data_IF_710683991965
#
_entry.id   IF_710683991965
#
_cell.length_a   1.000
_cell.length_b   1.000
_cell.length_c   1.000
_cell.angle_alpha   90.00
_cell.angle_beta   90.00
_cell.angle_gamma   90.00
#
_symmetry.space_group_name_H-M   'P 1'
#
loop_
_entity.id
_entity.type
_entity.pdbx_description
1 polymer ?
#
# COMPACT_ATOMS: atom_id res chain seq x y z
N UNK A 1 -23.32 -7.63 18.54
CA UNK A 1 -21.59 -6.95 18.20
C UNK A 1 -21.76 -6.45 16.87
N UNK A 2 -22.75 -5.79 16.07
CA UNK A 2 -23.01 -5.56 14.75
C UNK A 2 -22.93 -3.71 14.32
N UNK A 3 -21.36 -3.15 14.51
CA UNK A 3 -21.77 -1.98 14.57
C UNK A 3 -22.02 -1.60 12.81
N UNK A 4 -23.16 -1.15 12.64
CA UNK A 4 -23.75 -0.47 11.13
C UNK A 4 -22.61 -0.12 10.08
N UNK A 5 -22.45 -0.71 9.63
CA UNK A 5 -21.54 0.36 8.32
C UNK A 5 -22.86 1.15 7.61
N UNK A 6 -22.94 2.39 7.93
CA UNK A 6 -23.45 3.16 7.47
C UNK A 6 -22.28 3.36 5.85
N UNK A 7 -23.06 3.70 5.16
CA UNK A 7 -22.42 3.87 4.15
C UNK A 7 -22.57 5.64 4.07
N UNK A 8 -21.43 6.09 3.28
CA UNK A 8 -21.29 7.75 3.16
C UNK A 8 -22.77 8.47 2.52
N UNK A 9 -23.28 7.57 1.65
CA UNK A 9 -24.91 7.71 1.04
C UNK A 9 -25.64 7.69 2.28
N UNK A 10 -26.21 7.16 3.16
CA UNK A 10 -26.75 7.49 4.06
C UNK A 10 -26.85 8.42 5.04
N UNK A 11 -25.77 8.54 5.85
CA UNK A 11 -25.78 9.89 6.28
C UNK A 11 -25.84 10.98 5.46
N UNK A 12 -25.66 11.33 3.93
CA UNK A 12 -25.35 11.92 3.48
C UNK A 12 -27.59 12.20 3.21
N UNK A 13 -27.98 11.41 2.83
CA UNK A 13 -29.84 11.14 2.75
C UNK A 13 -29.84 11.50 4.07
N UNK A 14 -29.95 11.22 4.79
CA UNK A 14 -30.22 11.29 6.90
C UNK A 14 -29.94 13.08 6.78
N UNK A 15 -28.92 13.06 6.19
CA UNK A 15 -28.26 15.13 6.20
C UNK A 15 -29.44 15.72 5.72
N UNK A 16 -29.29 15.31 4.44
CA UNK A 16 -30.61 16.14 3.02
C UNK A 16 -31.95 16.24 4.27
N UNK A 17 -32.67 15.13 4.32
CA UNK A 17 -33.63 15.18 5.08
C UNK A 17 -34.08 15.94 6.25
N UNK A 18 -33.12 16.57 7.09
CA UNK A 18 -32.91 17.13 8.02
C UNK A 18 -32.50 18.66 8.49
N UNK A 19 -31.92 18.54 6.95
CA UNK A 19 -32.01 19.83 6.11
C UNK A 19 -33.11 20.36 5.41
N UNK A 20 -34.05 19.52 4.97
CA UNK A 20 -35.10 20.34 4.14
C UNK A 20 -36.54 20.75 5.24
N UNK A 21 -36.37 19.60 6.55
CA UNK A 21 -37.16 20.17 7.70
C UNK A 21 -36.55 21.21 8.22
N UNK A 22 -35.10 21.50 8.16
CA UNK A 22 -34.66 22.86 8.86
C UNK A 22 -34.88 24.13 8.12
N UNK A 23 -35.16 24.46 6.83
CA UNK A 23 -35.28 25.21 5.86
C UNK A 23 -36.84 25.70 5.74
N UNK A 24 -37.69 24.89 6.22
CA UNK A 24 -38.80 25.45 6.17
C UNK A 24 -39.80 25.34 7.44
N UNK A 25 -38.75 25.81 8.49
CA UNK A 25 -39.07 26.75 9.80
C UNK A 25 -37.66 28.03 9.44
N UNK A 26 -36.72 28.01 8.75
CA UNK A 26 -35.64 29.20 8.84
C UNK A 26 -36.93 30.03 8.08
N UNK A 27 -37.69 29.43 6.70
CA UNK A 27 -38.72 30.56 6.26
C UNK A 27 -39.71 31.14 6.59
N UNK A 28 -40.20 30.62 7.88
CA UNK A 28 -41.49 31.29 8.64
C UNK A 28 -40.56 32.32 9.61
N UNK A 29 -39.36 32.09 10.43
CA UNK A 29 -39.02 33.16 11.21
C UNK A 29 -38.02 34.29 10.19
N UNK A 30 -37.34 34.44 9.40
CA UNK A 30 -37.18 35.12 8.85
C UNK A 30 -37.88 36.26 7.97
N UNK A 31 -39.30 35.40 7.63
CA UNK A 31 -39.83 36.20 7.33
C UNK A 31 -40.92 37.31 8.63
N UNK A 32 -40.52 36.89 9.12
CA UNK A 32 -41.17 38.32 10.36
C UNK A 32 -40.04 38.84 11.08
N UNK A 33 -39.02 38.65 11.20
CA UNK A 33 -37.92 39.42 11.57
C UNK A 33 -36.52 39.89 11.29
N UNK A 34 -36.63 40.51 9.69
CA UNK A 34 -35.57 40.45 8.70
C UNK A 34 -34.39 40.86 9.29
N UNK A 35 -34.16 41.86 10.47
CA UNK A 35 -32.96 42.50 11.20
C UNK A 35 -32.30 41.43 11.43
N UNK A 36 -33.10 40.46 11.94
CA UNK A 36 -32.45 38.80 12.88
C UNK A 36 -31.90 37.99 12.01
N UNK A 37 -31.99 38.11 10.74
CA UNK A 37 -31.96 37.06 9.61
C UNK A 37 -29.93 37.64 9.03
N UNK A 38 -29.92 38.60 9.05
CA UNK A 38 -28.96 39.25 8.44
C UNK A 38 -27.51 38.69 9.63
N UNK A 39 -27.56 39.28 10.82
CA UNK A 39 -26.59 39.12 11.85
C UNK A 39 -26.25 36.81 12.09
N UNK A 40 -27.55 36.34 11.85
CA UNK A 40 -27.23 35.52 12.15
C UNK A 40 -26.54 34.28 11.06
N UNK A 41 -26.77 34.89 9.72
CA UNK A 41 -26.29 34.41 8.31
C UNK A 41 -24.36 34.66 8.55
N UNK A 42 -24.14 35.63 8.71
CA UNK A 42 -22.79 36.34 9.48
C UNK A 42 -21.87 35.25 10.61
N UNK A 43 -23.00 35.02 10.99
CA UNK A 43 -22.19 34.32 12.38
C UNK A 43 -22.18 32.55 11.87
N UNK A 44 -23.25 32.09 11.43
CA UNK A 44 -23.14 30.43 10.67
C UNK A 44 -22.14 30.57 9.92
N UNK A 45 -21.43 31.74 9.10
CA UNK A 45 -20.37 31.62 8.14
C UNK A 45 -19.02 31.43 9.25
N UNK A 46 -19.15 32.60 10.38
CA UNK A 46 -18.06 32.45 11.45
C UNK A 46 -17.77 31.27 12.06
N UNK A 47 -18.87 30.47 12.19
CA UNK A 47 -18.53 28.97 12.94
C UNK A 47 -18.39 28.10 11.94
N UNK A 48 -18.57 28.53 10.97
CA UNK A 48 -18.31 27.52 9.54
C UNK A 48 -16.82 27.09 9.09
N UNK A 49 -16.60 28.42 9.35
CA UNK A 49 -14.91 28.78 8.89
C UNK A 49 -14.36 27.92 10.42
N UNK A 50 -14.42 28.25 11.85
CA UNK A 50 -13.81 28.12 12.74
C UNK A 50 -14.06 26.56 12.61
N UNK A 51 -14.76 26.02 12.73
CA UNK A 51 -14.83 24.53 12.28
C UNK A 51 -13.92 24.10 11.72
N UNK A 52 -13.81 24.50 9.97
CA UNK A 52 -13.27 24.00 9.43
C UNK A 52 -11.66 24.14 9.59
N UNK A 53 -11.05 24.94 10.22
CA UNK A 53 -9.97 25.57 10.93
C UNK A 53 -9.54 24.63 11.82
N UNK A 54 -10.49 24.45 12.84
CA UNK A 54 -10.72 23.36 13.76
C UNK A 54 -9.83 21.96 13.57
N UNK A 55 -10.52 21.47 12.20
CA UNK A 55 -10.11 20.07 11.25
C UNK A 55 -8.62 20.59 10.74
N UNK A 56 -8.21 21.81 10.22
CA UNK A 56 -7.11 22.00 9.51
C UNK A 56 -5.99 21.51 10.52
N UNK A 57 -5.91 21.90 11.93
CA UNK A 57 -4.96 21.91 13.21
C UNK A 57 -5.68 20.00 13.30
N UNK A 58 -5.82 19.28 13.31
CA UNK A 58 -6.12 17.92 13.20
C UNK A 58 -5.07 16.72 12.71
N UNK A 59 -4.22 17.23 11.39
CA UNK A 59 -3.06 16.81 11.06
C UNK A 59 -1.85 16.95 11.98
N UNK A 60 -1.49 15.99 12.81
CA UNK A 60 -0.75 16.06 13.56
C UNK A 60 -0.40 14.34 12.96
N UNK A 61 0.94 14.81 12.46
CA UNK A 61 2.02 13.60 11.12
C UNK A 61 2.55 13.48 12.52
N UNK A 62 1.80 12.54 13.96
CA UNK A 62 2.70 11.71 14.82
C UNK A 62 3.20 10.69 13.51
N UNK A 63 4.53 9.81 14.20
CA UNK A 63 4.87 8.43 13.58
C UNK A 63 4.39 7.41 14.09
N UNK A 64 3.10 7.43 13.29
CA UNK A 64 2.45 6.47 13.79
C UNK A 64 3.33 4.99 14.17
N UNK A 65 3.76 4.53 13.53
CA UNK A 65 4.57 3.44 13.45
C UNK A 65 5.92 2.98 14.37
N UNK A 66 6.29 2.23 15.40
CA UNK A 66 7.27 2.27 16.08
C UNK A 66 8.24 1.35 14.70
N UNK A 67 9.60 1.76 14.73
CA UNK A 67 10.27 0.61 14.27
C UNK A 67 10.53 -0.11 15.25
N UNK A 68 10.43 -1.51 14.10
CA UNK A 68 10.67 -2.63 14.95
C UNK A 68 12.21 -3.03 15.33
N UNK A 69 11.52 -4.27 16.22
CA UNK A 69 13.56 -4.91 16.47
C UNK A 69 13.37 -6.32 16.70
N UNK A 70 14.09 -6.81 15.41
CA UNK A 70 14.94 -6.47 14.55
C UNK A 70 14.36 -5.93 13.19
N UNK A 71 14.59 -4.55 12.77
CA UNK A 71 14.61 -4.56 10.91
C UNK A 71 15.31 -4.88 10.29
N UNK A 72 15.47 -5.22 9.47
CA UNK A 72 16.00 -6.08 8.14
C UNK A 72 16.69 -4.33 7.54
N UNK A 73 17.58 -4.52 7.36
CA UNK A 73 18.31 -3.34 6.53
C UNK A 73 17.86 -3.16 4.99
N UNK A 74 17.19 -1.50 4.60
CA UNK A 74 17.02 -1.39 3.47
C UNK A 74 17.57 -2.44 2.07
N UNK A 75 18.72 -2.63 2.30
CA UNK A 75 19.55 -2.81 1.48
C UNK A 75 19.20 -4.21 1.00
N UNK A 76 19.18 -5.16 2.04
CA UNK A 76 18.90 -6.41 2.24
C UNK A 76 17.29 -6.72 2.04
N UNK A 77 16.33 -5.88 2.40
CA UNK A 77 15.17 -5.87 2.03
C UNK A 77 14.90 -6.16 0.37
N UNK A 78 15.80 -5.11 -0.14
CA UNK A 78 15.89 -5.11 -1.68
C UNK A 78 16.08 -6.42 -2.28
N UNK A 79 16.96 -7.07 -1.71
CA UNK A 79 17.76 -8.07 -2.37
C UNK A 79 16.77 -9.31 -2.17
N UNK A 80 15.83 -9.31 -0.48
CA UNK A 80 15.10 -10.53 -0.15
C UNK A 80 13.90 -10.27 -1.33
N UNK A 81 13.28 -9.06 -1.52
CA UNK A 81 12.03 -8.50 -2.59
C UNK A 81 12.63 -9.44 -3.93
N UNK A 82 14.09 -9.01 -4.51
CA UNK A 82 14.01 -9.53 -5.41
C UNK A 82 14.02 -10.91 -5.63
N UNK A 83 14.67 -12.13 -4.70
CA UNK A 83 14.87 -13.88 -4.91
C UNK A 83 12.98 -13.63 -4.83
N UNK A 84 12.42 -13.14 -3.92
CA UNK A 84 11.33 -13.57 -3.77
C UNK A 84 10.19 -13.59 -4.83
N UNK A 85 10.45 -12.15 -5.96
CA UNK A 85 9.81 -11.93 -7.07
C UNK A 85 10.05 -12.96 -7.88
N UNK A 86 11.71 -13.60 -7.94
CA UNK A 86 12.21 -14.66 -9.34
C UNK A 86 11.89 -15.63 -8.76
N UNK A 87 11.50 -16.66 -7.34
CA UNK A 87 11.32 -17.44 -7.02
C UNK A 87 9.86 -17.86 -7.64
N UNK A 88 8.80 -16.63 -7.29
CA UNK A 88 7.70 -16.67 -7.90
C UNK A 88 7.25 -16.88 -9.61
N UNK A 89 8.55 -16.61 -10.27
CA UNK A 89 8.31 -15.98 -11.52
C UNK A 89 8.90 -17.61 -11.99
N UNK A 90 9.76 -18.05 -11.28
CA UNK A 90 10.47 -19.65 -11.91
C UNK A 90 9.09 -20.77 -11.05
N UNK A 91 8.88 -20.13 -10.39
CA UNK A 91 7.48 -21.27 -9.73
C UNK A 91 6.11 -20.84 -11.00
N UNK A 92 6.17 -20.10 -11.50
CA UNK A 92 4.66 -19.93 -12.43
C UNK A 92 5.34 -20.33 -13.65
N UNK A 93 6.54 -20.41 -14.48
CA UNK A 93 6.91 -20.84 -15.30
C UNK A 93 7.03 -22.63 -15.28
N UNK A 94 7.07 -23.14 -13.75
CA UNK A 94 7.15 -24.58 -13.88
C UNK A 94 5.82 -25.35 -13.50
N UNK A 95 4.70 -24.14 -13.48
CA UNK A 95 3.24 -24.87 -13.18
C UNK A 95 2.76 -25.58 -14.74
N UNK A 96 3.74 -25.30 -15.88
CA UNK A 96 3.64 -26.19 -17.07
C UNK A 96 4.84 -26.98 -17.61
N UNK A 97 4.63 -28.15 -16.59
CA UNK A 97 4.97 -29.24 -17.90
C UNK A 97 4.45 -30.62 -17.16
N UNK A 98 4.11 -31.41 -18.18
CA UNK A 98 3.27 -33.11 -18.53
C UNK A 98 3.84 -33.50 -17.22
N UNK A 99 4.35 -33.12 -16.01
CA UNK A 99 5.37 -34.45 -15.30
C UNK A 99 5.08 -34.58 -14.33
N UNK A 100 4.48 -35.71 -13.30
CA UNK A 100 4.17 -36.24 -12.09
C UNK A 100 5.19 -35.64 -10.99
N UNK A 101 5.06 -35.66 -10.12
CA UNK A 101 5.02 -35.97 -8.61
C UNK A 101 6.12 -34.87 -7.79
N UNK A 102 6.13 -33.78 -8.20
CA UNK A 102 6.39 -32.85 -7.03
C UNK A 102 5.26 -31.41 -6.83
N UNK A 103 4.40 -31.54 -5.61
CA UNK A 103 3.68 -30.93 -5.29
C UNK A 103 4.20 -29.68 -4.41
N UNK A 104 5.01 -29.09 -4.86
CA UNK A 104 5.50 -27.62 -4.89
C UNK A 104 4.65 -26.63 -4.53
N UNK A 105 4.25 -26.11 -3.45
CA UNK A 105 3.35 -25.11 -3.28
C UNK A 105 4.48 -23.80 -3.07
N UNK A 106 3.54 -22.37 -3.65
CA UNK A 106 3.83 -20.99 -3.60
C UNK A 106 4.97 -21.21 -2.60
N UNK A 107 3.89 -21.05 -1.53
CA UNK A 107 4.48 -21.22 -0.37
C UNK A 107 5.96 -21.69 -0.15
N UNK A 108 6.60 -23.18 -0.29
CA UNK A 108 7.88 -23.76 -0.44
C UNK A 108 8.65 -22.84 -1.17
N UNK A 109 8.65 -21.56 -1.96
CA UNK A 109 9.64 -21.42 -2.85
C UNK A 109 10.05 -19.74 -1.69
N UNK A 110 8.98 -19.16 -1.05
CA UNK A 110 8.35 -17.73 -0.49
C UNK A 110 9.93 -18.57 1.33
N UNK A 111 9.90 -19.13 1.72
CA UNK A 111 10.35 -19.82 2.84
C UNK A 111 11.70 -20.22 2.65
N UNK A 112 12.28 -20.87 0.92
CA UNK A 112 13.21 -20.99 1.10
C UNK A 112 14.00 -20.03 0.70
N UNK A 113 13.66 -18.84 0.26
CA UNK A 113 13.94 -17.10 0.01
C UNK A 113 13.84 -17.06 1.41
N UNK A 114 13.31 -17.20 2.58
CA UNK A 114 13.68 -16.75 4.00
C UNK A 114 14.72 -16.97 4.53
N UNK A 115 14.81 -18.57 4.32
CA UNK A 115 15.72 -19.46 4.84
C UNK A 115 17.12 -19.19 4.13
N UNK A 116 17.32 -18.74 2.97
CA UNK A 116 18.89 -18.06 1.97
C UNK A 116 19.25 -17.38 2.93
N UNK A 117 18.53 -16.71 3.45
CA UNK A 117 18.95 -15.20 4.25
C UNK A 117 18.57 -15.36 5.69
N UNK A 118 18.57 -16.16 6.31
CA UNK A 118 18.48 -16.49 7.70
C UNK A 118 17.57 -15.70 8.21
N UNK A 119 16.59 -15.31 8.10
CA UNK A 119 15.40 -14.43 8.50
C UNK A 119 14.14 -15.18 8.75
N UNK A 120 13.30 -14.79 9.51
CA UNK A 120 11.89 -15.50 9.96
C UNK A 120 11.11 -14.84 9.01
N UNK A 121 9.52 -15.73 9.09
CA UNK A 121 8.72 -15.03 8.84
C UNK A 121 8.05 -12.98 8.91
N UNK A 122 7.78 -13.73 10.67
CA UNK A 122 7.87 -12.33 11.42
C UNK A 122 8.48 -11.24 11.25
N UNK A 123 9.73 -11.71 11.27
CA UNK A 123 10.75 -10.23 11.09
C UNK A 123 10.52 -9.81 9.84
N UNK A 124 10.70 -10.75 8.52
CA UNK A 124 10.06 -9.58 7.01
C UNK A 124 8.83 -9.13 6.82
N UNK A 125 7.53 -9.81 7.62
CA UNK A 125 6.13 -9.36 7.75
C UNK A 125 6.44 -7.89 8.61
N UNK A 126 6.86 -7.66 9.71
CA UNK A 126 6.90 -6.29 10.60
C UNK A 126 8.05 -5.51 10.05
N UNK A 127 8.96 -5.80 9.08
CA UNK A 127 10.02 -5.07 8.37
C UNK A 127 9.17 -4.41 7.02
N UNK A 128 8.40 -5.22 6.23
CA UNK A 128 7.73 -5.03 5.13
C UNK A 128 6.38 -4.31 5.49
N UNK A 129 5.62 -4.37 6.83
CA UNK A 129 5.03 -3.62 7.34
C UNK A 129 5.43 -1.84 7.51
N UNK A 130 6.79 -2.41 8.00
CA UNK A 130 7.40 -0.72 8.57
C UNK A 130 7.62 0.07 6.97
N UNK A 131 8.40 -0.47 6.58
CA UNK A 131 8.59 0.04 5.37
C UNK A 131 7.78 0.71 4.19
N UNK A 132 6.11 0.17 4.62
CA UNK A 132 5.44 0.33 3.66
C UNK A 132 4.76 1.60 4.37
N UNK A 133 5.00 1.65 5.47
CA UNK A 133 4.13 3.12 5.84
C UNK A 133 4.82 4.68 5.67
N UNK A 134 6.26 4.21 5.16
CA UNK A 134 6.66 5.40 4.10
C UNK A 134 6.41 5.60 2.88
N UNK A 135 5.44 5.84 2.14
CA UNK A 135 5.18 6.11 0.92
C UNK A 135 6.15 6.07 0.08
N UNK A 136 7.16 7.53 -0.22
CA UNK A 136 7.88 8.17 -0.98
C UNK A 136 8.95 6.93 -0.26
N UNK A 137 9.51 6.31 0.35
CA UNK A 137 10.66 5.54 0.92
C UNK A 137 10.82 4.46 0.32
N UNK A 138 9.23 3.91 0.04
CA UNK A 138 9.04 2.60 0.06
C UNK A 138 8.89 2.46 -1.53
N UNK A 139 8.54 3.38 -2.44
CA UNK A 139 8.44 3.54 -3.95
C UNK A 139 9.82 3.79 -4.49
N UNK A 140 11.26 4.37 -3.52
CA UNK A 140 12.20 4.40 -4.32
C UNK A 140 12.98 3.23 -3.83
N UNK A 141 12.41 2.37 -2.80
CA UNK A 141 13.04 1.05 -2.52
C UNK A 141 12.94 -0.06 -3.55
N UNK A 142 11.28 -0.04 -3.82
CA UNK A 142 10.67 -0.81 -4.77
C UNK A 142 11.28 -0.45 -6.36
N UNK A 143 11.59 0.83 -6.41
CA UNK A 143 11.86 1.02 -7.77
C UNK A 143 13.53 0.65 -7.98
N UNK A 144 14.74 0.17 -6.70
CA UNK A 144 15.82 -0.43 -6.94
C UNK A 144 15.69 -2.06 -7.38
N UNK A 145 13.82 -2.70 -6.75
CA UNK A 145 14.33 -3.73 -7.15
C UNK A 145 13.60 -4.16 -8.47
N UNK A 146 12.54 -3.08 -8.99
CA UNK A 146 12.65 -3.69 -10.23
C UNK A 146 13.65 -3.13 -11.06
N UNK A 147 14.75 -2.05 -11.02
CA UNK A 147 15.56 -1.91 -11.69
C UNK A 147 16.53 -3.55 -11.71
N UNK A 148 16.78 -3.58 -10.52
CA UNK A 148 18.05 -5.26 -9.91
C UNK A 148 17.21 -6.23 -10.84
N UNK A 149 15.45 -6.42 -11.07
CA UNK A 149 14.87 -7.94 -11.70
C UNK A 149 15.16 -7.13 -13.19
N UNK A 150 15.42 -5.79 -13.49
CA UNK A 150 15.57 -5.33 -15.32
C UNK A 150 16.75 -6.03 -15.79
N UNK A 151 18.28 -5.57 -14.72
CA UNK A 151 19.60 -5.73 -15.12
C UNK A 151 19.80 -7.81 -14.98
N UNK A 152 19.22 -7.90 -14.30
CA UNK A 152 19.82 -9.49 -14.04
C UNK A 152 18.69 -10.11 -15.37
N UNK A 153 17.56 -9.79 -15.86
CA UNK A 153 16.74 -10.02 -17.19
C UNK A 153 17.71 -9.75 -18.17
N UNK A 154 18.43 -8.43 -18.45
CA UNK A 154 19.29 -7.97 -19.84
C UNK A 154 20.68 -9.32 -19.29
N UNK A 155 21.19 -9.04 -17.94
CA UNK A 155 22.67 -10.30 -18.25
C UNK A 155 22.19 -11.75 -18.80
N UNK A 156 21.11 -11.68 -18.68
CA UNK A 156 20.45 -12.97 -19.01
C UNK A 156 20.61 -12.83 -20.61
N UNK A 157 19.53 -12.15 -21.47
CA UNK A 157 19.85 -11.69 -22.32
C UNK A 157 20.79 -11.77 -23.29
N UNK A 158 22.05 -11.38 -22.87
CA UNK A 158 23.50 -11.28 -23.08
C UNK A 158 24.05 -12.36 -23.36
N UNK A 159 23.64 -13.44 -22.78
CA UNK A 159 24.12 -14.34 -22.24
C UNK A 159 23.81 -15.43 -23.22
N UNK A 160 22.50 -15.61 -24.11
CA UNK A 160 21.95 -16.59 -24.67
C UNK A 160 22.65 -16.08 -25.85
N UNK A 161 22.74 -14.61 -26.14
CA UNK A 161 23.65 -14.29 -27.55
C UNK A 161 25.29 -14.32 -27.97
N UNK A 162 25.46 -14.65 -26.80
CA UNK A 162 27.01 -15.18 -26.64
C UNK A 162 26.72 -16.67 -27.37
N UNK A 163 27.90 -16.85 -28.55
CA UNK A 163 28.15 -17.94 -29.08
C UNK A 163 28.54 -19.03 -27.88
N UNK A 164 28.01 -20.00 -27.97
CA UNK A 164 28.12 -21.47 -27.21
C UNK A 164 29.39 -21.85 -27.48
N UNK A 165 30.58 -21.59 -26.84
CA UNK A 165 31.97 -22.40 -27.26
C UNK A 165 31.60 -23.81 -26.60
N UNK A 166 31.23 -24.44 -27.19
CA UNK A 166 31.48 -25.76 -27.23
C UNK A 166 32.93 -26.12 -27.20
N UNK A 167 33.35 -26.17 -26.70
CA UNK A 167 35.19 -26.84 -26.45
C UNK A 167 35.38 -27.67 -26.82
N UNK A 168 36.09 -28.04 -28.02
CA UNK A 168 35.70 -29.32 -28.57
C UNK A 168 37.04 -30.39 -27.22
N UNK A 169 36.53 -30.43 -26.64
CA UNK A 169 37.44 -31.84 -25.89
C UNK A 169 37.61 -32.98 -26.81
N UNK A 170 38.21 -32.78 -27.92
CA UNK A 170 38.92 -33.82 -28.40
C UNK A 170 39.86 -34.48 -28.04
N UNK A 171 39.82 -34.86 -25.98
CA UNK A 171 40.81 -35.32 -25.74
C UNK A 171 41.31 -36.76 -26.48
N UNK A 172 42.57 -37.10 -27.07
CA UNK A 172 42.94 -37.85 -27.46
C UNK A 172 43.06 -39.15 -26.77
#
# INVERSE_FOLDING_TARGET
MTVFRMSVTQLLTFSKRHYLKFNDYEFEIYGKYPIFAQNYRDMKNRLFILFFLLLAFSSCSDEWIKKPKPLIPEKQMIDILVDVHLSNAMYSLRQYPDKKDVRLKPADFYYSVLHKYNISDTIFEESLIYYSCYPKKFEKMYSKVLDKISQIDQEYSEKEDRPIDIGNNKDQ
#
